data_IF_929673327719
#
_entry.id   IF_929673327719
#
_cell.length_a   1.000
_cell.length_b   1.000
_cell.length_c   1.000
_cell.angle_alpha   90.00
_cell.angle_beta   90.00
_cell.angle_gamma   90.00
#
_symmetry.space_group_name_H-M   'P 1'
#
loop_
_entity.id
_entity.type
_entity.pdbx_description
1 polymer ?
#
# COMPACT_ATOMS: atom_id res chain seq x y z
N UNK A 1 -5.78 18.58 9.19
CA UNK A 1 -5.47 16.95 10.14
C UNK A 1 -5.36 18.28 11.73
N UNK A 2 -6.61 16.61 12.24
CA UNK A 2 -6.53 17.73 14.01
C UNK A 2 -5.42 17.15 15.08
N UNK A 3 -4.86 18.20 16.35
CA UNK A 3 -4.40 18.10 16.63
C UNK A 3 -3.97 16.29 17.53
N UNK A 4 -4.34 15.45 17.80
CA UNK A 4 -4.97 14.23 18.06
C UNK A 4 -3.83 13.41 17.04
N UNK A 5 -4.55 13.77 16.13
CA UNK A 5 -3.63 12.79 15.20
C UNK A 5 -2.57 13.10 14.40
N UNK A 6 -2.04 14.30 14.34
CA UNK A 6 -0.67 15.16 14.12
C UNK A 6 0.19 14.60 15.03
N UNK A 7 0.08 14.12 16.75
CA UNK A 7 0.60 13.75 17.51
C UNK A 7 0.50 12.71 17.56
N UNK A 8 -0.30 11.53 17.32
CA UNK A 8 0.46 10.44 16.68
C UNK A 8 1.02 9.99 15.68
N UNK A 9 0.71 10.66 14.59
CA UNK A 9 1.97 10.56 13.25
C UNK A 9 3.52 11.00 14.03
N UNK A 10 3.52 12.08 14.60
CA UNK A 10 4.75 12.22 14.71
C UNK A 10 5.17 11.31 15.83
N UNK A 11 4.88 9.95 16.76
CA UNK A 11 5.37 9.32 17.18
C UNK A 11 5.04 7.81 16.42
N UNK A 12 4.81 7.65 15.20
CA UNK A 12 4.26 6.22 14.29
C UNK A 12 5.67 6.01 13.54
N UNK A 13 6.16 4.86 13.38
CA UNK A 13 7.16 5.01 13.08
C UNK A 13 6.67 3.80 11.91
N UNK A 14 7.03 3.79 10.53
CA UNK A 14 6.48 2.75 9.41
C UNK A 14 8.14 1.44 10.07
N UNK A 15 7.33 0.25 9.94
CA UNK A 15 8.10 -0.66 10.24
C UNK A 15 9.38 -0.78 8.88
N UNK A 16 10.31 -0.91 9.81
CA UNK A 16 11.76 -1.37 8.88
C UNK A 16 11.88 -2.06 7.39
N UNK A 17 11.20 -2.79 7.61
CA UNK A 17 10.63 -3.76 6.68
C UNK A 17 10.02 -3.09 5.56
N UNK A 18 8.85 -2.71 5.83
CA UNK A 18 7.93 -1.90 4.83
C UNK A 18 9.05 -0.50 3.97
N UNK A 19 9.77 -0.29 5.13
CA UNK A 19 10.61 0.90 4.53
C UNK A 19 11.65 0.83 4.02
N UNK A 20 11.97 -0.47 3.50
CA UNK A 20 12.95 -1.00 3.09
C UNK A 20 12.68 -1.56 1.77
N UNK A 21 11.25 -2.39 2.09
CA UNK A 21 10.58 -2.46 0.72
C UNK A 21 10.36 -1.84 -0.32
N UNK A 22 9.75 -0.55 0.11
CA UNK A 22 8.59 -0.13 -0.47
C UNK A 22 9.21 1.52 -0.79
N UNK A 23 8.99 2.10 -1.84
CA UNK A 23 8.91 3.67 -1.99
C UNK A 23 7.88 4.27 -1.09
N UNK A 24 7.84 5.15 -0.57
CA UNK A 24 7.08 6.55 -0.07
C UNK A 24 6.21 7.31 -1.21
N UNK A 25 5.16 7.17 -1.47
CA UNK A 25 4.43 8.13 -2.22
C UNK A 25 3.75 9.36 -1.78
N UNK A 26 3.07 8.84 -0.92
CA UNK A 26 2.52 10.53 0.03
C UNK A 26 1.37 9.54 1.19
N UNK A 27 1.39 10.76 2.07
CA UNK A 27 0.18 10.55 2.93
C UNK A 27 -1.21 11.17 2.47
N UNK A 28 -1.91 9.97 2.67
CA UNK A 28 -3.27 10.59 1.92
C UNK A 28 -4.84 10.88 3.00
N UNK A 29 -4.10 10.67 4.02
CA UNK A 29 -5.13 11.38 5.10
C UNK A 29 -4.56 10.27 6.37
N UNK A 30 -5.53 9.42 6.73
CA UNK A 30 -5.02 8.19 7.75
C UNK A 30 -3.51 7.51 7.72
N UNK A 31 -3.58 7.19 6.08
CA UNK A 31 -2.87 6.11 5.44
C UNK A 31 -1.33 6.95 4.96
N UNK A 32 -0.44 6.29 5.17
CA UNK A 32 0.66 6.57 4.59
C UNK A 32 0.00 5.35 2.70
N UNK A 33 0.70 5.93 1.86
CA UNK A 33 0.55 5.25 0.57
C UNK A 33 2.06 4.68 0.07
N UNK A 34 2.65 3.86 0.44
CA UNK A 34 3.84 3.08 -0.24
C UNK A 34 3.52 2.69 -1.68
N UNK A 35 4.95 2.19 -2.46
CA UNK A 35 4.65 1.35 -3.35
C UNK A 35 5.74 0.20 -3.28
N UNK A 36 5.22 -0.99 -3.69
CA UNK A 36 6.07 -1.85 -3.79
C UNK A 36 7.29 -1.75 -4.48
N UNK A 37 8.51 -1.85 -4.03
CA UNK A 37 9.43 -2.19 -5.02
C UNK A 37 9.63 -3.70 -5.68
N UNK A 38 8.55 -3.70 -6.89
CA UNK A 38 8.24 -4.87 -7.35
C UNK A 38 8.01 -4.20 -8.75
N UNK A 39 8.63 -4.63 -9.73
CA UNK A 39 8.06 -3.99 -11.58
C UNK A 39 7.16 -5.15 -11.78
N UNK A 40 6.83 -6.23 -11.30
CA UNK A 40 5.77 -6.90 -12.06
C UNK A 40 4.76 -7.04 -11.91
N UNK A 41 3.90 -6.31 -11.07
CA UNK A 41 3.15 -5.96 -11.40
C UNK A 41 2.69 -4.53 -10.39
N UNK A 42 1.47 -3.55 -10.29
CA UNK A 42 1.35 -1.99 -9.44
C UNK A 42 0.81 -2.37 -8.27
N UNK A 43 2.19 -2.87 -7.23
CA UNK A 43 1.58 -3.31 -6.01
C UNK A 43 1.63 -1.65 -5.20
N UNK A 44 0.37 -1.49 -4.73
CA UNK A 44 0.40 -0.45 -3.55
C UNK A 44 0.31 -0.94 -1.87
N UNK A 45 0.61 -0.52 -1.42
CA UNK A 45 0.43 -0.81 0.29
C UNK A 45 -0.16 0.45 1.19
N UNK A 46 -0.95 0.55 1.63
CA UNK A 46 -1.54 1.25 2.89
C UNK A 46 -1.36 0.69 4.41
N UNK A 47 -0.90 1.77 4.98
CA UNK A 47 0.00 1.60 6.16
C UNK A 47 -1.14 2.98 6.75
N UNK A 48 -1.95 2.53 7.87
CA UNK A 48 -2.48 3.42 8.82
C UNK A 48 -1.49 4.08 9.69
N UNK A 49 -1.25 5.25 10.12
CA UNK A 49 -0.48 5.59 11.16
C UNK A 49 -1.04 6.06 12.43
N UNK A 50 -1.58 4.67 12.64
CA UNK A 50 -1.57 4.36 14.21
C UNK A 50 -0.72 3.35 14.71
N UNK A 51 -0.51 3.86 15.88
CA UNK A 51 0.85 3.20 16.59
C UNK A 51 0.70 2.19 17.19
N UNK A 52 1.32 1.11 16.97
CA UNK A 52 0.97 -0.34 17.39
C UNK A 52 0.07 -1.51 16.78
N UNK A 53 -0.68 -0.38 15.79
CA UNK A 53 -2.30 -1.39 15.52
C UNK A 53 -1.13 -2.42 14.67
N UNK A 54 -2.39 -3.03 14.67
CA UNK A 54 -1.93 -5.02 14.03
C UNK A 54 -3.00 -5.28 12.98
N UNK A 55 -4.52 -5.14 13.62
CA UNK A 55 -5.52 -5.08 13.08
C UNK A 55 -6.58 -4.29 12.78
N UNK A 56 -7.07 -3.96 12.02
CA UNK A 56 -8.12 -3.08 11.21
C UNK A 56 -9.00 -3.21 12.53
N UNK A 57 -9.49 -4.00 12.90
CA UNK A 57 -10.30 -3.99 14.24
C UNK A 57 -10.21 -3.27 15.83
N UNK A 58 -8.79 -3.19 15.91
CA UNK A 58 -8.43 -2.15 16.59
C UNK A 58 -8.41 -0.74 16.68
N UNK A 59 -9.01 -0.32 15.37
CA UNK A 59 -9.17 1.00 15.13
C UNK A 59 -10.59 1.20 15.47
N UNK A 60 -10.41 3.03 16.10
CA UNK A 60 -12.56 3.39 16.32
C UNK A 60 -12.80 2.99 14.79
N UNK A 61 -13.98 3.06 14.70
CA UNK A 61 -15.04 2.50 13.63
C UNK A 61 -14.55 3.90 12.72
N UNK A 62 -15.04 4.79 12.87
CA UNK A 62 -14.34 6.32 12.38
C UNK A 62 -13.05 6.09 11.46
N UNK A 63 -12.23 5.60 12.34
CA UNK A 63 -10.89 5.30 11.49
C UNK A 63 -11.06 4.09 10.80
N UNK A 64 -11.41 3.25 10.73
CA UNK A 64 -11.64 2.23 9.92
C UNK A 64 -12.51 2.71 8.41
N UNK A 65 -13.00 3.40 8.57
CA UNK A 65 -14.31 4.13 7.69
C UNK A 65 -13.69 5.01 6.69
N UNK A 66 -12.44 6.02 7.40
CA UNK A 66 -11.63 6.87 6.51
C UNK A 66 -10.70 6.06 6.11
N UNK A 67 -10.47 4.58 6.58
CA UNK A 67 -9.27 3.68 5.91
C UNK A 67 -9.82 3.25 4.73
N UNK A 68 -11.19 2.80 4.57
CA UNK A 68 -11.92 2.14 4.02
C UNK A 68 -12.13 2.80 2.67
N UNK A 69 -12.58 4.43 2.93
CA UNK A 69 -12.56 5.76 1.87
C UNK A 69 -11.14 5.46 1.39
N UNK A 70 -9.89 5.56 1.74
CA UNK A 70 -8.57 5.74 1.46
C UNK A 70 -8.07 4.43 0.74
N UNK A 71 -8.75 3.15 1.13
CA UNK A 71 -8.34 2.17 -0.01
C UNK A 71 -8.78 2.32 -1.28
N UNK A 72 -10.42 2.62 -1.44
CA UNK A 72 -11.23 2.71 -2.37
C UNK A 72 -10.33 3.92 -3.36
N UNK A 73 -10.19 5.15 -2.65
CA UNK A 73 -8.90 5.76 -3.71
C UNK A 73 -8.27 5.40 -4.38
N UNK A 74 -7.37 4.51 -3.59
CA UNK A 74 -6.28 3.50 -4.29
C UNK A 74 -6.43 2.61 -5.02
N UNK A 75 -7.85 1.97 -4.87
CA UNK A 75 -7.92 1.28 -5.81
C UNK A 75 -8.76 1.61 -6.93
N UNK A 76 -9.60 3.03 -7.29
CA UNK A 76 -9.66 3.34 -8.23
C UNK A 76 -8.35 4.04 -8.71
N UNK A 77 -7.00 4.58 -8.52
CA UNK A 77 -5.90 5.07 -9.22
C UNK A 77 -5.64 4.02 -9.70
N UNK A 78 -5.06 2.82 -9.47
CA UNK A 78 -4.86 1.41 -9.67
C UNK A 78 -5.49 1.29 -11.39
N UNK A 79 -6.65 1.41 -11.09
CA UNK A 79 -8.00 1.25 -12.43
C UNK A 79 -7.68 1.51 -13.12
N UNK A 80 -7.82 3.29 -12.87
CA UNK A 80 -7.40 4.68 -13.78
C UNK A 80 -5.96 4.63 -14.40
N UNK A 81 -4.98 4.24 -13.70
CA UNK A 81 -3.59 4.26 -14.20
C UNK A 81 -3.49 3.36 -15.28
N UNK A 82 -3.49 1.77 -14.76
CA UNK A 82 -3.10 0.48 -15.27
C UNK A 82 -4.11 -0.40 -15.56
N UNK A 83 -4.95 -0.21 -15.75
CA UNK A 83 -6.23 -0.74 -16.75
C UNK A 83 -6.20 -2.86 -15.73
N UNK A 84 -6.09 -2.78 -14.93
CA UNK A 84 -5.76 -4.30 -14.78
C UNK A 84 -6.83 -4.95 -14.68
N UNK A 85 -6.91 -6.76 -15.03
CA UNK A 85 -7.60 -7.48 -15.38
C UNK A 85 -8.65 -7.69 -13.95
N UNK A 86 -7.66 -7.44 -12.56
CA UNK A 86 -8.47 -7.59 -11.32
C UNK A 86 -7.43 -7.31 -10.73
N UNK A 87 -8.23 -6.74 -9.14
CA UNK A 87 -7.70 -6.13 -8.27
C UNK A 87 -7.66 -6.74 -7.13
N UNK A 88 -6.36 -7.18 -6.46
CA UNK A 88 -6.17 -7.88 -5.17
C UNK A 88 -6.31 -6.92 -3.88
N UNK A 89 -6.77 -7.15 -3.00
CA UNK A 89 -7.35 -6.07 -1.79
C UNK A 89 -6.64 -7.35 -0.81
N UNK A 90 -5.72 -7.23 0.51
CA UNK A 90 -5.41 -8.26 1.50
C UNK A 90 -4.94 -7.41 2.55
N UNK A 91 -5.36 -7.54 3.55
CA UNK A 91 -4.41 -7.52 4.82
C UNK A 91 -3.81 -8.72 5.66
N UNK A 92 -2.21 -9.20 5.28
CA UNK A 92 -1.85 -10.15 6.06
C UNK A 92 -1.49 -10.50 7.07
N UNK A 93 0.09 -9.27 7.73
CA UNK A 93 0.51 -9.61 8.69
C UNK A 93 0.96 -10.54 9.40
N UNK A 94 1.78 -11.77 8.61
CA UNK A 94 2.39 -13.18 9.20
C UNK A 94 3.64 -12.51 9.40
N UNK A 95 4.30 -11.89 8.47
CA UNK A 95 6.13 -11.49 8.60
C UNK A 95 5.85 -10.38 9.09
N UNK A 96 5.26 -9.19 8.63
CA UNK A 96 5.48 -7.41 9.38
C UNK A 96 3.95 -7.62 9.80
N UNK A 97 4.18 -7.34 11.37
CA UNK A 97 2.58 -7.33 12.26
C UNK A 97 1.68 -5.92 12.30
N UNK A 98 2.92 -5.08 11.64
CA UNK A 98 2.26 -3.49 11.28
C UNK A 98 0.69 -3.06 10.78
N UNK A 99 -0.21 -3.20 10.90
CA UNK A 99 -1.23 -2.65 9.82
C UNK A 99 -1.02 -2.11 8.34
N UNK A 100 -1.06 -3.31 7.39
CA UNK A 100 -1.14 -2.55 5.87
C UNK A 100 -1.61 -3.42 5.28
N UNK A 101 -2.18 -2.82 4.43
CA UNK A 101 -3.24 -3.19 3.68
C UNK A 101 -2.58 -3.15 1.88
N UNK A 102 -2.61 -4.20 1.17
CA UNK A 102 -2.38 -4.38 0.16
C UNK A 102 -3.31 -3.88 -0.94
N UNK A 103 -3.46 -3.04 -2.07
CA UNK A 103 -4.09 -2.84 -3.14
C UNK A 103 -3.00 -3.29 -4.55
N UNK A 104 -3.22 -4.28 -5.09
CA UNK A 104 -2.32 -4.84 -6.28
C UNK A 104 -3.31 -4.75 -7.64
N UNK A 105 -2.49 -4.35 -8.36
CA UNK A 105 -3.18 -4.21 -10.02
C UNK A 105 -2.85 -5.59 -10.15
N UNK A 106 -3.52 -6.89 -10.90
CA UNK A 106 -3.19 -8.36 -11.68
C UNK A 106 -3.47 -8.13 -12.97
N UNK A 107 -2.42 -9.27 -13.59
CA UNK A 107 -3.34 -9.18 -14.73
C UNK A 107 -3.27 -10.74 -15.19
N UNK A 108 -3.98 -11.24 -16.22
CA UNK A 108 -3.81 -12.40 -16.70
C UNK A 108 -2.63 -13.00 -17.11
N UNK A 109 -1.74 -12.33 -17.49
CA UNK A 109 -0.18 -12.54 -17.92
C UNK A 109 0.95 -12.32 -17.27
N UNK A 110 0.34 -12.12 -16.30
CA UNK A 110 1.41 -11.53 -14.95
C UNK A 110 2.13 -12.87 -14.35
N UNK A 111 3.46 -12.75 -14.00
CA UNK A 111 4.53 -14.02 -13.42
C UNK A 111 3.74 -14.92 -12.44
N UNK A 112 2.25 -14.31 -11.75
CA UNK A 112 2.07 -15.48 -10.46
C UNK A 112 0.70 -15.58 -10.70
N UNK A 113 -0.25 -15.07 -12.01
CA UNK A 113 -1.48 -15.21 -12.68
C UNK A 113 -1.72 -16.93 -12.47
N UNK A 114 -2.78 -17.74 -12.20
CA UNK A 114 -3.87 -16.82 -11.54
C UNK A 114 -3.70 -16.94 -10.06
N UNK A 115 -2.29 -16.91 -9.58
CA UNK A 115 -2.34 -17.00 -7.73
C UNK A 115 -1.90 -16.03 -7.39
N UNK A 116 -2.30 -15.60 -6.35
CA UNK A 116 -1.84 -14.43 -5.54
C UNK A 116 -0.30 -14.02 -5.44
N UNK A 117 -0.08 -13.09 -5.45
CA UNK A 117 1.58 -12.58 -5.32
C UNK A 117 2.09 -12.99 -4.38
N UNK A 118 1.77 -12.77 -3.21
CA UNK A 118 1.86 -13.31 -2.08
C UNK A 118 3.05 -14.43 -1.94
N UNK A 119 4.31 -14.79 -1.66
CA UNK A 119 5.14 -15.97 -1.83
C UNK A 119 5.12 -16.37 -3.21
N UNK A 120 4.88 -15.89 -4.46
CA UNK A 120 5.33 -16.22 -5.81
C UNK A 120 6.02 -15.71 -6.77
N UNK A 121 5.74 -14.16 -6.72
CA UNK A 121 6.81 -13.55 -7.29
C UNK A 121 8.00 -13.13 -6.69
N UNK A 122 9.23 -13.21 -7.64
CA UNK A 122 10.55 -13.59 -7.16
C UNK A 122 11.13 -11.92 -7.54
N UNK A 123 12.09 -11.45 -6.61
CA UNK A 123 12.35 -9.96 -6.40
C UNK A 123 12.55 -9.52 -7.99
N UNK A 124 11.91 -8.18 -8.07
CA UNK A 124 12.24 -7.49 -9.55
C UNK A 124 12.17 -6.24 -9.01
N UNK A 125 13.16 -5.46 -8.92
CA UNK A 125 12.67 -3.96 -8.67
C UNK A 125 13.20 -3.11 -9.57
N UNK A 126 12.40 -1.87 -9.46
CA UNK A 126 11.84 -1.01 -10.76
C UNK A 126 13.31 -0.14 -10.88
N UNK A 127 13.65 0.00 -11.90
CA UNK A 127 15.28 0.36 -12.25
C UNK A 127 15.14 2.14 -11.79
N UNK A 128 16.08 2.33 -11.29
CA UNK A 128 16.10 4.31 -10.87
C UNK A 128 14.72 5.09 -11.64
N UNK A 129 14.94 4.97 -13.43
CA UNK A 129 14.06 5.95 -14.51
C UNK A 129 13.01 5.37 -13.94
N UNK A 130 12.88 3.46 -13.91
CA UNK A 130 11.27 3.20 -14.05
C UNK A 130 10.90 3.67 -12.71
N UNK A 131 11.18 3.72 -11.73
CA UNK A 131 10.74 4.22 -10.01
C UNK A 131 10.53 5.44 -10.61
N UNK A 132 11.36 6.40 -10.86
CA UNK A 132 11.02 8.21 -11.32
C UNK A 132 9.40 7.81 -12.34
N UNK A 133 9.30 7.47 -12.76
CA UNK A 133 7.96 7.36 -13.96
C UNK A 133 6.85 6.76 -13.29
N UNK A 134 7.20 5.58 -12.47
CA UNK A 134 5.82 5.48 -11.81
C UNK A 134 5.49 6.44 -10.55
N UNK A 135 6.46 7.20 -10.04
CA UNK A 135 5.70 8.20 -9.32
C UNK A 135 5.68 9.21 -9.73
N UNK A 136 5.90 9.51 -10.96
CA UNK A 136 5.67 11.33 -11.92
C UNK A 136 4.01 10.45 -11.78
N UNK A 137 3.62 9.46 -12.88
CA UNK A 137 2.23 9.08 -12.96
C UNK A 137 1.76 9.10 -11.69
N UNK A 138 1.50 8.48 -10.69
CA UNK A 138 1.02 8.17 -9.15
C UNK A 138 0.90 9.81 -9.04
N UNK A 139 1.37 10.58 -8.64
CA UNK A 139 1.31 11.96 -8.29
C UNK A 139 0.73 12.76 -9.27
N UNK A 140 0.70 12.51 -10.63
CA UNK A 140 -0.02 13.72 -11.66
C UNK A 140 -1.46 13.77 -10.75
#
# INVERSE_FOLDING_TARGET
MNEVTKEANAHFKLDERLEADCEFVANIGVCSLLLMNNASVPWFILVPSVMQATELTELPMEQQQQVLHEMNQVAAMVTSLYNPDKLNIGALGNVVSQLHIHVIGRFTNDPAWPNPVWGQLAANAYSEAQLEQQLTKIRA
#
